data_IF_217970839689
#
_entry.id   IF_217970839689
#
_cell.length_a   1.000
_cell.length_b   1.000
_cell.length_c   1.000
_cell.angle_alpha   90.00
_cell.angle_beta   90.00
_cell.angle_gamma   90.00
#
_symmetry.space_group_name_H-M   'P 1'
#
loop_
_entity.id
_entity.type
_entity.pdbx_description
1 polymer ?
#
# COMPACT_ATOMS: atom_id res chain seq x y z
N UNK A 1 1.98 -11.02 10.86
CA UNK A 1 2.21 -10.76 9.99
C UNK A 1 1.23 -10.15 8.71
N UNK A 2 0.58 -11.66 8.55
CA UNK A 2 -0.66 -11.46 7.21
C UNK A 2 -1.51 -10.22 7.52
N UNK A 3 -1.99 -9.55 8.53
CA UNK A 3 -2.82 -8.83 8.96
C UNK A 3 -2.24 -7.66 8.51
N UNK A 4 -0.97 -7.48 8.60
CA UNK A 4 -0.73 -5.86 8.29
C UNK A 4 -0.22 -5.79 6.51
N UNK A 5 0.12 -6.84 6.39
CA UNK A 5 0.45 -6.54 4.76
C UNK A 5 -0.51 -6.90 4.15
N UNK A 6 -1.83 -7.50 4.48
CA UNK A 6 -3.59 -7.43 3.92
C UNK A 6 -3.36 -6.31 3.79
N UNK A 7 -3.24 -5.87 5.17
CA UNK A 7 -4.66 -4.36 5.22
C UNK A 7 -3.67 -3.42 4.44
N UNK A 8 -2.56 -2.90 4.19
CA UNK A 8 -1.70 -2.15 3.30
C UNK A 8 -2.42 -2.47 1.60
N UNK A 9 -2.27 -3.90 1.33
CA UNK A 9 -2.80 -4.00 0.30
C UNK A 9 -4.24 -3.50 -0.22
N UNK A 10 -4.97 -3.67 1.16
CA UNK A 10 -6.42 -3.10 1.18
C UNK A 10 -6.37 -1.66 1.04
N UNK A 11 -6.03 -1.06 1.64
CA UNK A 11 -5.36 0.34 1.87
C UNK A 11 -4.96 1.08 0.35
N UNK A 12 -3.89 0.59 -0.21
CA UNK A 12 -3.28 1.11 -1.55
C UNK A 12 -4.69 0.55 -2.60
N UNK A 13 -5.23 -0.35 -2.64
CA UNK A 13 -6.32 -0.43 -4.00
C UNK A 13 -7.77 0.41 -3.38
N UNK A 14 -7.94 0.71 -2.19
CA UNK A 14 -8.70 1.91 -2.21
C UNK A 14 -8.73 3.52 -2.37
N UNK A 15 -7.57 3.68 -2.25
CA UNK A 15 -6.60 4.70 -2.36
C UNK A 15 -6.75 5.22 -4.32
N UNK A 16 -6.65 3.61 -4.36
CA UNK A 16 -6.71 3.97 -6.37
C UNK A 16 -7.80 4.03 -6.81
N UNK A 17 -8.42 3.40 -5.77
CA UNK A 17 -9.92 3.02 -6.38
C UNK A 17 -11.06 4.78 -6.56
N UNK A 18 -10.13 5.35 -5.54
CA UNK A 18 -10.90 6.60 -5.37
C UNK A 18 -9.62 7.97 -6.06
N UNK A 19 -8.74 8.13 -6.25
CA UNK A 19 -8.43 8.56 -7.40
C UNK A 19 -8.70 8.25 -8.93
N UNK A 20 -9.07 6.89 -9.09
CA UNK A 20 -9.87 6.38 -10.42
C UNK A 20 -11.02 7.86 -10.67
N UNK A 21 -11.79 7.26 -9.56
CA UNK A 21 -12.92 8.62 -9.43
C UNK A 21 -12.66 9.80 -9.14
N UNK A 22 -12.06 10.51 -9.05
CA UNK A 22 -11.65 11.90 -8.52
C UNK A 22 -11.31 12.17 -10.06
N UNK A 23 -10.57 11.39 -10.68
CA UNK A 23 -9.72 11.74 -12.04
C UNK A 23 -11.25 11.55 -13.05
N UNK A 24 -12.09 10.58 -13.01
CA UNK A 24 -12.95 10.89 -14.20
C UNK A 24 -14.43 11.68 -13.73
N UNK A 25 -14.68 12.27 -12.35
CA UNK A 25 -15.01 13.93 -11.70
C UNK A 25 -14.22 15.04 -12.48
N UNK A 26 -12.88 14.86 -12.76
CA UNK A 26 -11.94 16.00 -13.42
C UNK A 26 -12.55 15.96 -14.25
N UNK A 27 -12.46 14.91 -15.64
CA UNK A 27 -13.34 14.75 -16.69
C UNK A 27 -14.21 15.09 -17.14
N UNK A 28 -14.91 14.92 -16.18
CA UNK A 28 -16.83 15.26 -16.52
C UNK A 28 -16.95 16.53 -15.74
N UNK A 29 -16.30 17.44 -15.37
CA UNK A 29 -16.24 18.34 -14.64
C UNK A 29 -17.07 18.21 -13.40
N UNK A 30 -17.76 16.89 -13.06
CA UNK A 30 -18.74 17.02 -11.66
C UNK A 30 -17.48 17.06 -10.52
N UNK A 31 -16.14 17.60 -10.43
CA UNK A 31 -16.06 17.15 -9.35
C UNK A 31 -16.70 18.30 -8.25
N UNK A 32 -16.77 17.60 -6.93
CA UNK A 32 -17.59 18.51 -6.04
C UNK A 32 -16.66 19.65 -5.76
N UNK A 33 -17.47 21.28 -5.58
CA UNK A 33 -16.81 22.18 -4.91
C UNK A 33 -16.44 22.08 -3.84
N UNK A 34 -16.72 20.84 -3.03
CA UNK A 34 -16.44 20.72 -1.52
C UNK A 34 -16.14 19.64 -1.50
N UNK A 35 -14.78 18.92 -0.38
CA UNK A 35 -14.26 17.73 -0.50
C UNK A 35 -15.66 17.00 0.90
N UNK A 36 -15.81 15.96 0.45
CA UNK A 36 -16.69 14.79 1.65
C UNK A 36 -16.26 15.09 3.10
N UNK A 37 -14.74 15.20 3.62
CA UNK A 37 -14.34 15.83 4.68
C UNK A 37 -14.69 17.11 4.94
N UNK A 38 -14.44 17.54 3.98
CA UNK A 38 -15.35 19.47 4.39
C UNK A 38 -16.54 19.39 4.43
N UNK A 39 -17.48 18.76 3.79
CA UNK A 39 -18.87 18.30 4.04
C UNK A 39 -19.39 18.04 5.50
N UNK A 40 -18.44 16.86 6.17
CA UNK A 40 -18.27 16.37 7.55
C UNK A 40 -17.80 17.70 8.74
N UNK A 41 -17.05 18.15 8.14
CA UNK A 41 -16.63 18.83 9.34
C UNK A 41 -17.50 20.51 9.40
N UNK A 42 -17.78 20.82 8.30
CA UNK A 42 -18.69 22.03 8.32
C UNK A 42 -20.23 22.27 8.83
N UNK A 43 -20.61 20.56 8.76
CA UNK A 43 -22.16 20.16 9.08
C UNK A 43 -21.94 20.28 11.03
N UNK A 44 -20.82 20.01 11.39
CA UNK A 44 -20.68 21.00 13.12
C UNK A 44 -20.10 21.87 12.95
N UNK A 45 -19.67 22.89 12.45
CA UNK A 45 -19.59 24.20 12.45
C UNK A 45 -19.22 24.71 11.15
N UNK A 46 -20.45 25.72 10.61
CA UNK A 46 -20.61 26.38 9.42
C UNK A 46 -19.54 27.55 9.61
N UNK A 47 -18.21 27.79 9.20
CA UNK A 47 -17.47 29.10 8.77
C UNK A 47 -17.43 29.70 7.26
N UNK A 48 -18.42 30.52 7.40
CA UNK A 48 -18.35 30.74 6.07
C UNK A 48 -17.53 31.34 4.52
N UNK A 49 -16.44 31.77 5.80
CA UNK A 49 -15.36 32.44 5.12
C UNK A 49 -14.52 31.44 4.06
N UNK A 50 -14.59 30.26 4.35
CA UNK A 50 -13.92 28.76 3.69
C UNK A 50 -14.64 28.73 2.21
N UNK A 51 -16.16 29.11 2.26
CA UNK A 51 -17.13 29.15 1.20
C UNK A 51 -16.69 29.72 -0.23
N UNK A 52 -16.08 30.74 0.00
CA UNK A 52 -15.56 31.65 -0.95
C UNK A 52 -14.14 31.53 -1.69
N UNK A 53 -13.55 30.43 -1.06
CA UNK A 53 -12.19 30.00 -1.92
C UNK A 53 -12.39 29.56 -2.82
N UNK A 54 -12.51 29.88 -4.39
CA UNK A 54 -12.28 28.71 -5.43
C UNK A 54 -11.79 28.04 -5.72
N UNK A 55 -12.00 26.33 -5.70
CA UNK A 55 -11.62 25.51 -5.71
C UNK A 55 -10.76 25.45 -6.67
N UNK A 56 -9.02 25.46 -6.29
CA UNK A 56 -8.88 25.05 -7.65
C UNK A 56 -8.34 24.47 -8.37
N UNK A 57 -8.31 24.48 -9.17
CA UNK A 57 -8.65 23.16 -11.21
C UNK A 57 -7.48 22.59 -10.40
N UNK A 58 -7.83 21.78 -10.00
CA UNK A 58 -6.83 20.02 -9.88
C UNK A 58 -6.10 19.87 -11.41
N UNK A 59 -4.96 19.96 -11.72
CA UNK A 59 -4.86 19.65 -13.17
C UNK A 59 -5.27 18.15 -13.21
N UNK A 60 -5.83 18.44 -14.46
CA UNK A 60 -6.28 17.27 -15.33
C UNK A 60 -4.92 15.68 -15.66
N UNK A 61 -5.28 14.79 -14.72
CA UNK A 61 -4.41 13.76 -15.03
C UNK A 61 -4.36 12.70 -16.27
N UNK A 62 -3.51 12.69 -17.24
CA UNK A 62 -3.92 11.68 -18.23
C UNK A 62 -3.97 10.26 -17.34
N UNK A 63 -4.35 9.14 -18.37
CA UNK A 63 -4.48 7.85 -18.11
C UNK A 63 -2.75 7.10 -18.13
N UNK A 64 -1.97 7.23 -18.84
CA UNK A 64 -0.56 7.38 -19.23
C UNK A 64 -0.63 7.71 -17.82
N UNK A 65 -0.09 8.78 -17.49
CA UNK A 65 0.52 9.44 -16.01
C UNK A 65 -0.38 8.44 -15.21
N UNK A 66 -1.59 8.21 -14.75
CA UNK A 66 -2.46 7.45 -13.89
C UNK A 66 -1.93 6.27 -13.62
N UNK A 67 -1.66 5.56 -14.44
CA UNK A 67 -1.04 3.99 -14.82
C UNK A 67 0.07 4.66 -14.48
N UNK A 68 1.47 4.64 -14.35
CA UNK A 68 2.80 5.06 -14.21
C UNK A 68 2.54 5.25 -12.70
N UNK A 69 1.52 6.16 -12.49
CA UNK A 69 1.87 6.61 -10.63
C UNK A 69 1.09 4.93 -9.98
N UNK A 70 0.17 4.70 -10.41
CA UNK A 70 -0.50 3.64 -9.92
C UNK A 70 0.89 2.16 -9.99
N UNK A 71 1.51 2.11 -11.07
CA UNK A 71 2.08 0.88 -10.88
C UNK A 71 3.65 1.23 -10.48
N UNK A 72 4.14 2.59 -9.83
CA UNK A 72 5.39 2.77 -9.27
C UNK A 72 4.73 2.78 -7.78
N UNK A 73 3.53 2.94 -7.14
CA UNK A 73 2.98 2.50 -6.08
C UNK A 73 3.11 0.71 -5.80
N UNK A 74 2.54 0.25 -6.47
CA UNK A 74 2.24 -1.45 -6.90
C UNK A 74 3.99 -1.96 -6.57
N UNK A 75 4.30 -1.27 -7.43
CA UNK A 75 5.88 -1.59 -7.23
C UNK A 75 6.29 -1.80 -5.75
N UNK A 76 6.44 -0.52 -5.32
CA UNK A 76 6.79 0.08 -4.13
C UNK A 76 6.83 -0.62 -2.87
N UNK A 77 5.45 -0.86 -2.85
CA UNK A 77 4.63 -1.87 -1.87
C UNK A 77 5.29 -3.97 -2.02
N UNK A 78 5.26 -3.94 -3.66
CA UNK A 78 5.56 -5.26 -3.61
C UNK A 78 7.45 -4.96 -3.19
N UNK A 79 7.92 -4.29 -3.50
CA UNK A 79 9.71 -4.34 -3.20
C UNK A 79 9.52 -4.53 -1.44
N UNK A 80 8.97 -3.38 -0.80
CA UNK A 80 8.78 -3.45 0.94
C UNK A 80 8.42 -4.66 1.22
N UNK A 81 7.03 -5.19 1.07
CA UNK A 81 6.46 -6.67 1.43
C UNK A 81 7.91 -7.42 0.79
N UNK A 82 8.63 -8.16 0.17
CA UNK A 82 9.53 -8.68 -0.56
C UNK A 82 11.12 -8.73 0.40
N UNK A 83 11.47 -7.34 0.77
CA UNK A 83 12.30 -7.16 1.92
C UNK A 83 11.97 -7.49 3.24
N UNK A 84 10.65 -7.22 3.73
CA UNK A 84 9.92 -7.50 5.12
C UNK A 84 10.31 -9.16 5.02
N UNK A 85 9.52 -10.13 3.70
CA UNK A 85 9.51 -11.61 3.83
C UNK A 85 10.87 -12.13 4.25
N UNK A 86 11.91 -11.16 3.46
CA UNK A 86 13.20 -11.73 3.25
C UNK A 86 14.28 -11.76 4.70
N UNK A 87 14.17 -10.78 5.44
CA UNK A 87 14.47 -10.11 6.69
C UNK A 87 13.89 -11.23 7.75
N UNK A 88 12.63 -11.51 7.50
CA UNK A 88 11.59 -12.61 8.31
C UNK A 88 12.10 -13.67 8.30
N UNK A 89 12.53 -14.09 7.02
CA UNK A 89 13.03 -15.86 6.73
C UNK A 89 14.12 -15.64 6.98
N UNK A 90 15.64 -14.29 7.24
CA UNK A 90 16.87 -14.62 7.83
C UNK A 90 16.76 -14.56 9.18
N UNK A 91 16.02 -13.68 9.79
CA UNK A 91 15.57 -13.89 11.12
C UNK A 91 15.45 -15.52 12.05
N UNK A 92 14.50 -15.89 11.05
CA UNK A 92 13.90 -17.49 11.67
C UNK A 92 14.97 -18.12 11.23
N UNK A 93 15.91 -18.25 10.09
CA UNK A 93 16.78 -19.35 9.98
C UNK A 93 17.88 -18.71 10.93
N UNK A 94 18.69 -18.07 11.22
CA UNK A 94 19.86 -17.70 12.36
C UNK A 94 19.15 -17.93 13.80
N UNK A 95 17.92 -17.66 13.98
CA UNK A 95 17.17 -18.58 15.71
C UNK A 95 17.26 -20.12 15.30
N UNK A 96 16.80 -20.36 14.25
CA UNK A 96 17.10 -22.25 14.81
C UNK A 96 18.44 -22.54 14.82
N UNK A 97 19.38 -22.05 13.99
CA UNK A 97 20.93 -22.32 13.51
C UNK A 97 21.49 -21.87 14.93
N UNK A 98 20.51 -21.09 15.50
CA UNK A 98 21.52 -20.67 17.20
C UNK A 98 21.10 -21.93 18.13
N UNK A 99 19.37 -22.45 17.92
CA UNK A 99 19.11 -23.73 19.03
C UNK A 99 19.61 -24.14 18.55
N UNK A 100 19.72 -24.74 17.67
CA UNK A 100 20.60 -26.26 17.00
C UNK A 100 22.30 -26.31 17.66
N UNK A 101 22.96 -25.05 17.58
CA UNK A 101 24.44 -25.09 18.11
C UNK A 101 24.17 -25.02 19.75
N UNK A 102 23.16 -24.68 20.40
CA UNK A 102 22.82 -24.24 22.00
C UNK A 102 22.82 -25.74 22.14
N UNK A 103 22.04 -26.88 21.44
CA UNK A 103 21.91 -28.23 21.87
C UNK A 103 23.22 -29.31 21.32
N UNK A 104 23.86 -28.40 20.92
CA UNK A 104 25.19 -29.75 20.40
C UNK A 104 24.97 -30.10 19.07
N UNK A 105 23.89 -29.59 18.17
CA UNK A 105 23.55 -30.44 16.68
C UNK A 105 24.17 -29.81 16.18
N UNK A 106 25.10 -30.45 15.23
CA UNK A 106 26.04 -30.19 14.23
C UNK A 106 24.55 -29.89 12.53
N UNK A 107 24.12 -28.84 12.23
CA UNK A 107 23.32 -28.90 11.42
C UNK A 107 24.02 -27.56 10.25
N UNK A 108 23.82 -28.68 8.99
CA UNK A 108 24.10 -27.68 7.68
C UNK A 108 22.81 -26.59 7.59
N UNK A 109 23.77 -25.23 7.60
CA UNK A 109 22.61 -23.78 7.08
C UNK A 109 21.51 -24.38 5.69
N UNK A 110 22.39 -25.18 4.76
CA UNK A 110 21.38 -25.25 3.62
C UNK A 110 20.26 -26.36 4.11
N UNK A 111 20.47 -27.21 5.32
CA UNK A 111 19.25 -27.24 5.25
C UNK A 111 18.24 -27.09 6.21
N UNK A 112 18.64 -26.36 7.26
CA UNK A 112 17.71 -25.04 7.63
C UNK A 112 17.23 -24.03 6.73
N UNK A 113 17.21 -23.97 5.97
CA UNK A 113 17.13 -23.08 4.40
C UNK A 113 15.92 -23.70 4.05
N UNK A 114 15.93 -25.11 3.71
CA UNK A 114 14.71 -25.57 3.40
C UNK A 114 13.68 -26.16 3.91
N UNK A 115 13.65 -25.80 5.21
CA UNK A 115 12.73 -26.06 6.47
C UNK A 115 11.95 -25.00 6.80
N UNK A 116 12.81 -24.13 6.99
CA UNK A 116 12.15 -22.87 7.40
C UNK A 116 11.32 -22.10 6.16
N UNK A 117 9.56 -21.61 6.63
CA UNK A 117 9.26 -21.55 5.30
C UNK A 117 9.63 -20.16 5.19
N UNK A 118 9.32 -19.77 3.57
CA UNK A 118 9.30 -18.42 2.75
C UNK A 118 7.94 -17.88 2.72
N UNK A 119 7.56 -17.09 3.48
CA UNK A 119 6.48 -16.24 3.17
C UNK A 119 6.56 -15.70 1.61
N UNK A 120 5.57 -16.21 0.82
CA UNK A 120 5.59 -15.90 -1.05
C UNK A 120 4.71 -14.40 -1.08
N UNK A 121 5.55 -13.40 -1.15
CA UNK A 121 5.13 -12.16 -1.55
C UNK A 121 4.68 -12.55 -3.48
N UNK A 122 3.32 -12.24 -3.44
CA UNK A 122 3.20 -12.24 -4.62
C UNK A 122 2.76 -10.30 -5.36
N UNK A 123 3.00 -10.16 -6.52
CA UNK A 123 2.66 -8.74 -6.75
C UNK A 123 1.31 -8.96 -7.48
N UNK A 124 0.44 -7.22 -7.14
CA UNK A 124 -0.95 -7.20 -6.54
C UNK A 124 -1.05 -6.66 -8.09
N UNK A 125 -2.18 -6.96 -8.80
CA UNK A 125 -2.60 -6.43 -9.90
C UNK A 125 -4.20 -5.87 -9.49
N UNK A 126 -4.33 -4.92 -9.83
CA UNK A 126 -5.63 -4.13 -9.70
C UNK A 126 -6.43 -3.93 -10.82
N UNK A 127 -7.40 -4.02 -11.07
CA UNK A 127 -8.57 -4.43 -12.43
C UNK A 127 -8.77 -2.99 -12.79
N UNK A 128 -8.12 -2.49 -12.29
CA UNK A 128 -8.50 -0.50 -13.04
C UNK A 128 -7.41 0.03 -13.51
#
# INVERSE_FOLDING_TARGET
MMNRMYKERIKLRLFWEEELLRKEQREKGTTPLMSAVRFLRENEMCNAQILEEAPEPLKAMDQTEFTERRNKSINQMYNRHKMEASSLFGAQRDMWLYEARRRGLDVNPDWVKKCVPIVKVEKMDFPF
#
